data_IF_443792849983
#
_entry.id   IF_443792849983
#
_cell.length_a   1.000
_cell.length_b   1.000
_cell.length_c   1.000
_cell.angle_alpha   90.00
_cell.angle_beta   90.00
_cell.angle_gamma   90.00
#
_symmetry.space_group_name_H-M   'P 1'
#
loop_
_entity.id
_entity.type
_entity.pdbx_description
1 polymer ?
#
# COMPACT_ATOMS: atom_id res chain seq x y z
N UNK A 1 14.13 -25.68 8.95
CA UNK A 1 13.74 -25.54 10.20
C UNK A 1 14.71 -24.40 11.50
N UNK A 2 15.97 -25.41 11.19
CA UNK A 2 17.07 -24.81 12.34
C UNK A 2 17.22 -23.34 12.34
N UNK A 3 17.40 -22.74 10.59
CA UNK A 3 17.51 -21.64 10.95
C UNK A 3 16.36 -20.76 11.44
N UNK A 4 15.00 -20.93 11.20
CA UNK A 4 13.47 -20.40 11.71
C UNK A 4 13.45 -20.43 13.40
N UNK A 5 14.24 -21.25 13.95
CA UNK A 5 14.26 -21.73 15.28
C UNK A 5 15.29 -20.67 15.85
N UNK A 6 16.02 -20.73 15.57
CA UNK A 6 17.94 -19.90 15.79
C UNK A 6 17.56 -18.05 15.73
N UNK A 7 16.27 -17.75 14.77
CA UNK A 7 15.94 -16.94 14.35
C UNK A 7 14.97 -15.90 15.50
N UNK A 8 14.04 -16.81 16.17
CA UNK A 8 13.10 -17.03 16.75
C UNK A 8 13.85 -17.14 18.40
N UNK A 9 15.04 -17.44 18.57
CA UNK A 9 15.89 -17.71 20.08
C UNK A 9 16.03 -16.29 19.85
N UNK A 10 16.92 -16.18 18.95
CA UNK A 10 18.14 -14.84 18.86
C UNK A 10 16.88 -13.59 19.13
N UNK A 11 15.59 -13.51 18.95
CA UNK A 11 14.89 -12.67 19.39
C UNK A 11 14.12 -13.01 20.86
N UNK A 12 13.93 -13.66 21.30
CA UNK A 12 13.12 -14.39 22.67
C UNK A 12 12.27 -14.05 22.57
N UNK A 13 11.35 -14.86 21.17
CA UNK A 13 10.03 -14.44 20.87
C UNK A 13 9.13 -13.81 20.77
N UNK A 14 10.22 -12.53 20.48
CA UNK A 14 9.81 -11.05 20.09
C UNK A 14 8.91 -11.20 18.72
N UNK A 15 7.69 -10.42 18.18
CA UNK A 15 7.64 -10.57 16.62
C UNK A 15 8.40 -9.84 15.94
N UNK A 16 8.86 -11.12 14.86
CA UNK A 16 9.74 -11.10 13.91
C UNK A 16 9.06 -11.26 12.73
N UNK A 17 9.65 -10.36 11.63
CA UNK A 17 9.09 -10.50 10.23
C UNK A 17 10.40 -10.81 9.62
N UNK A 18 9.93 -11.89 8.91
CA UNK A 18 11.45 -12.38 7.82
C UNK A 18 11.10 -12.38 6.44
N UNK A 19 12.06 -11.61 5.44
CA UNK A 19 11.90 -12.15 4.23
C UNK A 19 12.79 -13.52 3.93
N UNK A 20 12.10 -14.26 2.94
CA UNK A 20 12.31 -15.49 2.29
C UNK A 20 12.74 -15.02 0.99
N UNK A 21 14.25 -15.16 0.74
CA UNK A 21 15.17 -14.40 -0.27
C UNK A 21 15.41 -15.14 -1.23
N UNK A 22 14.80 -16.31 -0.99
CA UNK A 22 14.64 -17.32 -2.75
C UNK A 22 13.88 -16.88 -3.40
N UNK A 23 14.26 -16.37 -5.06
CA UNK A 23 13.82 -15.87 -6.63
C UNK A 23 12.06 -16.33 -6.56
N UNK A 24 11.88 -17.36 -5.97
CA UNK A 24 10.84 -18.66 -6.39
C UNK A 24 10.46 -19.38 -5.28
N UNK A 25 10.46 -19.46 -4.07
CA UNK A 25 10.37 -20.22 -2.70
C UNK A 25 9.12 -20.98 -3.07
N UNK A 26 8.38 -21.11 -4.20
CA UNK A 26 7.43 -22.22 -4.83
C UNK A 26 8.53 -23.21 -5.71
N UNK A 27 9.22 -22.95 -5.80
CA UNK A 27 10.05 -23.77 -7.42
C UNK A 27 9.56 -25.52 -7.27
N UNK A 28 9.59 -25.82 -5.56
CA UNK A 28 9.24 -27.24 -5.25
C UNK A 28 8.37 -27.33 -3.85
N UNK A 29 6.87 -27.18 -4.28
CA UNK A 29 5.84 -27.04 -3.58
C UNK A 29 5.78 -28.09 -2.45
N UNK A 30 6.18 -29.10 -2.75
CA UNK A 30 6.42 -30.43 -1.59
C UNK A 30 7.02 -30.18 -0.37
N UNK A 31 8.36 -29.82 -0.67
CA UNK A 31 9.03 -28.97 -0.04
C UNK A 31 8.59 -27.93 1.04
N UNK A 32 8.00 -27.08 0.69
CA UNK A 32 7.18 -25.81 0.80
C UNK A 32 6.17 -26.50 1.73
N UNK A 33 5.45 -27.65 1.71
CA UNK A 33 3.98 -27.89 2.26
C UNK A 33 4.90 -29.00 3.18
N UNK A 34 5.45 -29.20 3.11
CA UNK A 34 6.69 -30.15 4.40
C UNK A 34 7.03 -29.43 5.65
N UNK A 35 7.67 -28.05 5.06
CA UNK A 35 8.37 -26.98 5.99
C UNK A 35 7.01 -26.38 6.58
N UNK A 36 5.73 -26.14 5.86
CA UNK A 36 4.81 -25.62 6.95
C UNK A 36 4.27 -26.69 7.89
N UNK A 37 4.17 -27.78 7.63
CA UNK A 37 4.34 -29.11 8.64
C UNK A 37 4.64 -29.24 9.53
N UNK A 38 6.11 -28.80 9.31
CA UNK A 38 7.16 -28.64 10.93
C UNK A 38 7.04 -27.58 11.17
N UNK A 39 6.11 -26.29 10.64
CA UNK A 39 5.61 -25.20 11.68
C UNK A 39 4.68 -24.76 12.28
N UNK A 40 3.91 -25.48 12.04
CA UNK A 40 2.54 -25.89 12.62
C UNK A 40 3.09 -26.14 13.38
N UNK A 41 3.66 -27.05 14.88
CA UNK A 41 4.00 -27.36 15.97
C UNK A 41 4.60 -26.99 16.56
N UNK A 42 5.29 -25.24 16.49
CA UNK A 42 5.87 -24.84 16.73
C UNK A 42 5.47 -22.94 17.10
N UNK A 43 5.53 -22.82 18.28
CA UNK A 43 4.53 -21.35 18.61
C UNK A 43 5.70 -20.64 18.36
N UNK A 44 6.14 -20.46 16.74
CA UNK A 44 6.52 -19.10 16.24
C UNK A 44 5.80 -17.53 16.51
N UNK A 45 6.26 -16.93 17.21
CA UNK A 45 5.70 -15.30 16.88
C UNK A 45 6.52 -14.50 15.88
N UNK A 46 6.39 -15.35 14.41
CA UNK A 46 6.53 -14.46 13.06
C UNK A 46 6.22 -14.58 12.21
N UNK A 47 6.39 -13.16 11.35
CA UNK A 47 5.59 -13.57 9.96
C UNK A 47 6.94 -13.14 8.63
N UNK A 48 6.10 -13.92 7.69
CA UNK A 48 7.11 -14.18 6.61
C UNK A 48 6.53 -13.55 5.40
N UNK A 49 7.58 -12.99 4.75
CA UNK A 49 7.28 -12.56 3.18
C UNK A 49 8.10 -13.35 1.91
N UNK A 50 7.29 -13.70 1.06
CA UNK A 50 8.07 -14.68 0.20
C UNK A 50 8.06 -14.37 -1.33
N UNK A 51 9.08 -14.28 -2.43
CA UNK A 51 8.69 -14.27 -3.65
C UNK A 51 8.17 -15.71 -4.09
N UNK A 52 7.32 -15.31 -4.85
CA UNK A 52 6.90 -16.50 -6.05
C UNK A 52 6.16 -16.07 -6.98
N UNK A 53 6.10 -17.73 -7.60
CA UNK A 53 5.35 -17.48 -9.43
C UNK A 53 4.15 -17.53 -9.05
N UNK A 54 3.30 -16.66 -10.13
CA UNK A 54 1.59 -16.74 -10.20
C UNK A 54 0.93 -17.79 -10.43
N UNK A 55 1.57 -18.79 -11.24
CA UNK A 55 1.24 -19.80 -11.73
C UNK A 55 1.64 -21.32 -10.62
N UNK A 56 2.73 -21.22 -9.69
CA UNK A 56 2.63 -22.07 -8.88
C UNK A 56 1.56 -21.37 -7.90
N UNK A 57 1.16 -20.62 -6.95
CA UNK A 57 0.28 -19.92 -6.35
C UNK A 57 -1.11 -20.47 -7.10
N UNK A 58 -1.57 -20.08 -8.46
CA UNK A 58 -2.70 -21.15 -8.58
C UNK A 58 -3.14 -22.33 -8.84
N UNK A 59 -2.00 -23.11 -9.00
CA UNK A 59 -2.00 -24.33 -8.86
C UNK A 59 -2.23 -24.96 -7.72
N UNK A 60 -1.77 -24.52 -6.46
CA UNK A 60 -1.04 -25.36 -5.08
C UNK A 60 -2.06 -24.49 -4.33
N UNK A 61 -3.71 -24.32 -4.07
CA UNK A 61 -4.09 -23.41 -2.75
C UNK A 61 -4.05 -24.07 -1.48
N UNK A 62 -4.11 -25.42 -1.86
CA UNK A 62 -3.76 -26.18 -0.27
C UNK A 62 -2.53 -26.03 0.30
N UNK A 63 -1.18 -25.97 -0.30
CA UNK A 63 -0.45 -25.07 0.22
C UNK A 63 -0.51 -24.18 0.15
N UNK A 64 -0.81 -23.03 -0.34
CA UNK A 64 -0.53 -21.41 -0.02
C UNK A 64 -1.84 -21.44 1.67
N UNK A 65 -2.88 -22.13 1.46
CA UNK A 65 -3.76 -21.90 2.93
C UNK A 65 -2.63 -22.62 4.13
N UNK A 66 -1.71 -23.59 3.84
CA UNK A 66 -0.85 -23.83 4.95
C UNK A 66 0.15 -23.01 5.25
N UNK A 67 0.79 -22.26 3.85
CA UNK A 67 1.63 -21.01 4.08
C UNK A 67 1.16 -20.23 5.16
N UNK A 68 -0.15 -19.80 4.99
CA UNK A 68 -0.65 -18.49 5.65
C UNK A 68 -1.18 -18.67 6.83
N UNK A 69 -1.51 -20.02 7.62
CA UNK A 69 -1.40 -20.40 8.67
C UNK A 69 -0.43 -20.93 8.97
N UNK A 70 0.70 -20.88 9.16
CA UNK A 70 2.21 -20.73 9.17
C UNK A 70 2.94 -19.50 9.29
N UNK A 71 2.51 -18.30 9.11
CA UNK A 71 2.88 -17.19 9.46
C UNK A 71 3.18 -16.22 7.91
N UNK A 72 3.47 -17.49 6.38
CA UNK A 72 3.72 -16.95 5.56
C UNK A 72 2.75 -16.80 4.67
N UNK A 73 2.82 -15.48 4.75
CA UNK A 73 1.58 -14.55 4.35
C UNK A 73 1.23 -13.62 3.45
N UNK A 74 2.44 -12.96 3.08
CA UNK A 74 2.68 -11.70 2.50
C UNK A 74 3.88 -12.67 0.87
N UNK A 75 3.01 -11.94 -0.04
CA UNK A 75 3.63 -13.02 -1.65
C UNK A 75 3.98 -11.56 -2.23
N UNK A 76 4.91 -11.76 -3.24
CA UNK A 76 5.28 -10.79 -4.22
C UNK A 76 5.15 -11.26 -5.53
N UNK A 77 4.82 -11.30 -6.24
CA UNK A 77 4.37 -12.10 -7.62
C UNK A 77 4.70 -11.36 -8.82
N UNK A 78 6.00 -11.59 -9.69
CA UNK A 78 5.58 -11.15 -10.96
C UNK A 78 4.03 -10.77 -12.16
N UNK A 79 3.39 -10.10 -11.84
CA UNK A 79 2.39 -9.64 -12.52
C UNK A 79 2.72 -9.57 -13.83
N UNK A 80 3.66 -8.66 -13.78
CA UNK A 80 4.55 -7.94 -15.41
C UNK A 80 3.51 -6.89 -16.29
N UNK A 81 2.26 -7.34 -16.66
CA UNK A 81 1.64 -6.34 -17.31
C UNK A 81 -0.28 -7.03 -17.27
N UNK A 82 -0.92 -6.32 -17.33
CA UNK A 82 -2.26 -6.28 -17.97
C UNK A 82 -2.63 -7.10 -19.31
N UNK A 83 -1.50 -6.38 -20.01
CA UNK A 83 -1.21 -6.42 -21.61
C UNK A 83 -1.56 -8.17 -22.21
N UNK A 84 -1.61 -8.73 -22.96
CA UNK A 84 -1.40 -10.07 -23.31
C UNK A 84 -0.07 -9.82 -24.22
N UNK A 85 -0.01 -9.35 -25.00
CA UNK A 85 1.31 -8.72 -26.11
C UNK A 85 2.55 -9.01 -25.14
N UNK A 86 2.29 -8.09 -24.19
CA UNK A 86 4.09 -7.94 -23.04
C UNK A 86 4.03 -9.42 -22.63
N UNK A 87 3.15 -10.33 -22.15
CA UNK A 87 3.22 -11.30 -20.90
C UNK A 87 3.95 -12.31 -22.17
N UNK A 88 2.82 -12.39 -23.61
CA UNK A 88 4.13 -13.33 -24.52
C UNK A 88 5.64 -13.07 -25.08
N UNK A 89 6.04 -12.03 -24.91
CA UNK A 89 7.37 -11.79 -24.89
C UNK A 89 8.59 -12.39 -23.57
N UNK A 90 7.64 -12.11 -22.54
CA UNK A 90 8.39 -13.14 -20.81
C UNK A 90 8.86 -14.24 -21.13
N UNK A 91 8.42 -14.78 -22.17
CA UNK A 91 8.77 -16.91 -21.73
C UNK A 91 8.14 -17.51 -20.78
N UNK A 92 7.22 -16.67 -19.93
CA UNK A 92 7.39 -17.19 -18.55
C UNK A 92 5.81 -17.92 -18.20
N UNK A 93 4.77 -17.92 -19.96
CA UNK A 93 3.80 -18.94 -19.97
C UNK A 93 2.36 -18.05 -18.51
N UNK A 94 2.71 -17.12 -17.90
CA UNK A 94 1.71 -16.64 -17.54
C UNK A 94 0.96 -15.85 -17.60
N UNK A 95 -0.37 -15.68 -17.95
CA UNK A 95 -1.22 -14.97 -18.29
C UNK A 95 -2.66 -14.39 -17.55
N UNK A 96 -3.12 -13.40 -18.12
CA UNK A 96 -4.62 -13.11 -17.11
C UNK A 96 -5.29 -13.70 -16.32
N UNK A 97 -5.71 -14.91 -16.91
CA UNK A 97 -6.01 -15.80 -15.81
C UNK A 97 -5.39 -16.49 -14.90
N UNK A 98 -4.24 -16.86 -14.57
CA UNK A 98 -3.20 -17.36 -14.12
C UNK A 98 -3.17 -16.41 -12.88
N UNK A 99 -2.99 -15.13 -13.24
CA UNK A 99 -2.21 -14.13 -12.49
C UNK A 99 -3.90 -13.52 -11.48
N UNK A 100 -5.26 -13.63 -12.01
CA UNK A 100 -6.47 -13.55 -11.32
C UNK A 100 -6.42 -14.88 -10.37
N UNK A 101 -6.59 -15.93 -10.79
CA UNK A 101 -6.25 -17.27 -9.77
C UNK A 101 -5.74 -17.58 -8.58
N UNK A 102 -4.10 -16.83 -8.73
CA UNK A 102 -3.38 -16.67 -7.99
C UNK A 102 -3.83 -15.71 -7.01
N UNK A 103 -3.97 -14.47 -6.93
CA UNK A 103 -4.56 -13.00 -6.52
C UNK A 103 -5.87 -13.84 -5.60
N UNK A 104 -6.69 -14.56 -6.05
CA UNK A 104 -7.82 -15.11 -5.55
C UNK A 104 -7.66 -16.31 -4.59
N UNK A 105 -6.38 -16.95 -5.21
CA UNK A 105 -5.99 -18.01 -3.85
C UNK A 105 -5.54 -17.46 -2.05
N UNK A 106 -4.61 -16.86 -2.83
CA UNK A 106 -3.88 -15.94 -1.51
C UNK A 106 -4.89 -15.18 -0.80
N UNK A 107 -5.62 -14.12 -1.43
CA UNK A 107 -6.82 -13.65 -0.63
C UNK A 107 -7.54 -14.87 0.35
N UNK A 108 -8.28 -16.07 -0.73
CA UNK A 108 -8.95 -16.55 0.14
C UNK A 108 -8.77 -17.44 1.38
N UNK A 109 -7.04 -17.23 1.62
CA UNK A 109 -6.70 -17.84 2.62
C UNK A 109 -5.82 -16.52 3.57
N UNK A 110 -6.63 -15.69 3.44
CA UNK A 110 -6.34 -14.13 4.51
C UNK A 110 -4.86 -14.15 4.36
N UNK A 111 -4.05 -14.18 2.93
CA UNK A 111 -2.59 -13.70 2.82
C UNK A 111 -2.95 -12.40 1.61
N UNK A 112 -1.68 -11.34 2.30
CA UNK A 112 -1.35 -10.40 1.27
C UNK A 112 -1.08 -10.84 0.20
N UNK A 113 -2.03 -10.74 -1.07
CA UNK A 113 -1.49 -10.88 -2.60
C UNK A 113 -0.86 -9.22 -3.16
N UNK A 114 0.63 -9.73 -3.18
CA UNK A 114 1.77 -8.27 -4.09
C UNK A 114 1.73 -8.94 -5.05
N UNK A 115 2.24 -8.14 -6.03
CA UNK A 115 2.58 -8.01 -7.71
C UNK A 115 3.39 -6.90 -7.48
N UNK A 116 4.66 -7.18 -8.42
CA UNK A 116 5.29 -6.34 -8.92
C UNK A 116 4.72 -6.02 -10.36
N UNK A 117 4.15 -4.83 -11.11
CA UNK A 117 4.32 -4.83 -12.74
C UNK A 117 5.34 -3.67 -13.15
N UNK A 118 5.71 -3.80 -14.86
CA UNK A 118 6.75 -3.53 -15.31
C UNK A 118 6.05 -2.19 -16.28
N UNK A 119 6.12 -1.53 -16.30
CA UNK A 119 5.97 -0.13 -17.38
C UNK A 119 6.57 0.54 -17.99
N UNK A 120 6.77 1.12 -18.94
CA UNK A 120 7.48 2.12 -19.97
C UNK A 120 8.50 0.80 -20.77
N UNK A 121 7.89 -0.11 -21.08
CA UNK A 121 7.93 -1.05 -22.22
C UNK A 121 7.71 -0.75 -23.85
N UNK A 122 8.69 -0.83 -24.71
CA UNK A 122 9.23 -0.56 -26.07
C UNK A 122 8.10 0.44 -26.40
N UNK A 123 6.66 -0.53 -26.48
CA UNK A 123 5.07 -0.15 -27.74
C UNK A 123 4.20 0.61 -26.22
N UNK A 124 4.81 0.68 -25.68
CA UNK A 124 3.86 1.55 -24.12
C UNK A 124 3.19 2.78 -24.50
N UNK A 125 2.03 2.69 -24.13
CA UNK A 125 1.65 4.86 -24.77
C UNK A 125 1.08 4.78 -23.10
N UNK A 126 0.68 5.77 -23.31
CA UNK A 126 0.24 6.73 -21.65
C UNK A 126 -1.00 5.92 -21.20
N UNK A 127 -1.87 5.71 -22.13
CA UNK A 127 -2.86 4.76 -21.92
C UNK A 127 -2.96 3.68 -21.92
N UNK A 128 -2.04 3.28 -21.95
CA UNK A 128 -1.84 1.96 -21.07
C UNK A 128 -1.05 1.65 -20.28
N UNK A 129 0.01 2.28 -19.68
CA UNK A 129 0.58 2.55 -18.23
C UNK A 129 -0.60 2.95 -17.12
N UNK A 130 -1.57 3.65 -17.57
CA UNK A 130 -2.76 4.18 -16.52
C UNK A 130 -3.54 3.07 -15.95
N UNK A 131 -3.72 2.38 -17.37
CA UNK A 131 -4.43 0.64 -16.88
C UNK A 131 -3.75 -0.35 -15.86
N UNK A 132 -2.51 0.07 -16.04
CA UNK A 132 -2.05 -1.14 -14.34
C UNK A 132 -2.40 -0.73 -13.31
N UNK A 133 -2.27 0.32 -12.60
CA UNK A 133 -3.17 0.48 -11.43
C UNK A 133 -4.67 -0.23 -11.18
N UNK A 134 -5.29 0.17 -12.40
CA UNK A 134 -6.73 -0.13 -12.20
C UNK A 134 -6.54 -1.48 -12.17
N UNK A 135 -5.83 -2.20 -13.26
CA UNK A 135 -6.11 -3.70 -13.27
C UNK A 135 -5.34 -4.61 -11.80
N UNK A 136 -4.53 -3.90 -11.34
CA UNK A 136 -4.23 -4.24 -10.21
C UNK A 136 -4.99 -4.03 -8.84
N UNK A 137 -5.83 -3.27 -8.80
CA UNK A 137 -7.07 -3.33 -8.25
C UNK A 137 -8.18 -4.51 -8.72
N UNK A 138 -8.18 -4.47 -10.17
CA UNK A 138 -9.52 -5.21 -10.64
C UNK A 138 -9.09 -6.76 -9.50
N UNK A 139 -7.81 -7.34 -10.43
CA UNK A 139 -7.73 -8.63 -9.73
C UNK A 139 -7.53 -8.66 -8.48
N UNK A 140 -7.66 -7.78 -7.47
CA UNK A 140 -7.37 -7.83 -6.20
C UNK A 140 -6.18 -7.87 -5.09
N UNK A 141 -5.39 -7.37 -5.86
CA UNK A 141 -4.06 -7.06 -5.58
C UNK A 141 -4.16 -6.34 -4.08
N UNK A 142 -3.24 -6.47 -3.00
CA UNK A 142 -3.20 -5.85 -1.70
C UNK A 142 -1.98 -4.46 -1.47
N UNK A 143 -1.17 -5.60 -2.00
CA UNK A 143 0.30 -4.68 -2.78
C UNK A 143 0.41 -4.60 -3.91
N UNK A 144 1.28 -3.64 -4.39
CA UNK A 144 1.80 -3.52 -5.91
C UNK A 144 2.83 -2.52 -5.96
N UNK A 145 3.71 -3.27 -7.25
CA UNK A 145 4.69 -2.01 -7.18
C UNK A 145 4.69 -1.86 -9.05
N UNK A 146 4.97 -0.71 -8.79
CA UNK A 146 5.04 -0.32 -10.35
C UNK A 146 6.50 -0.19 -11.16
N UNK A 147 7.12 -0.88 -11.58
CA UNK A 147 9.10 -1.01 -12.29
C UNK A 147 8.79 -0.28 -13.38
N UNK A 148 10.07 0.88 -13.35
CA UNK A 148 10.21 1.45 -15.02
C UNK A 148 11.19 0.26 -15.76
N UNK A 149 10.69 -0.72 -16.49
CA UNK A 149 11.54 -0.95 -17.49
C UNK A 149 13.56 -0.91 -17.20
N UNK A 150 13.90 -1.37 -17.22
CA UNK A 150 15.26 -0.72 -17.19
C UNK A 150 16.36 -1.94 -18.08
N UNK A 151 16.90 -1.84 -19.11
CA UNK A 151 17.72 -2.72 -19.71
C UNK A 151 19.37 -3.32 -18.77
N UNK A 152 18.87 -3.95 -18.00
CA UNK A 152 20.09 -4.74 -17.01
C UNK A 152 21.31 -4.97 -18.03
N UNK A 153 22.51 -4.65 -18.04
CA UNK A 153 23.61 -5.57 -18.67
C UNK A 153 23.77 -6.58 -18.40
N UNK A 154 23.68 -7.37 -19.73
CA UNK A 154 24.04 -8.71 -20.11
C UNK A 154 22.64 -9.93 -19.82
N UNK A 155 21.42 -8.91 -19.59
CA UNK A 155 20.20 -8.99 -20.77
C UNK A 155 19.48 -8.91 -21.55
N UNK A 156 18.74 -9.44 -22.09
CA UNK A 156 18.74 -9.78 -24.16
C UNK A 156 18.35 -8.32 -24.12
N UNK A 157 17.30 -8.36 -23.10
CA UNK A 157 16.82 -6.35 -23.55
C UNK A 157 17.83 -5.47 -23.45
N UNK A 158 19.06 -5.54 -22.56
CA UNK A 158 20.14 -4.32 -22.79
C UNK A 158 20.82 -4.52 -24.36
N UNK A 159 20.63 -5.95 -24.30
CA UNK A 159 21.47 -5.87 -25.30
C UNK A 159 20.89 -5.32 -27.60
N UNK A 160 19.58 -5.47 -27.06
CA UNK A 160 18.62 -5.28 -28.30
C UNK A 160 18.55 -3.34 -28.13
N UNK A 161 18.50 -3.54 -27.08
CA UNK A 161 18.21 -1.52 -26.75
C UNK A 161 19.75 -0.77 -26.74
N UNK A 162 20.95 -1.26 -26.51
CA UNK A 162 22.24 -0.93 -27.08
C UNK A 162 22.96 -1.16 -28.69
N UNK A 163 22.09 -2.60 -29.38
CA UNK A 163 22.55 -2.13 -30.66
C UNK A 163 21.87 -1.07 -31.17
N UNK A 164 20.54 -0.50 -30.79
CA UNK A 164 19.60 0.24 -31.47
C UNK A 164 19.90 1.48 -31.27
N UNK A 165 21.16 2.19 -29.95
CA UNK A 165 21.13 3.46 -29.39
C UNK A 165 20.33 3.40 -28.94
N UNK A 166 19.40 2.98 -28.27
CA UNK A 166 18.27 3.64 -27.39
C UNK A 166 18.68 4.24 -25.85
N UNK A 167 20.00 3.20 -25.09
CA UNK A 167 19.74 3.55 -24.25
C UNK A 167 21.05 5.01 -24.02
N UNK A 168 19.88 5.86 -23.26
CA UNK A 168 20.62 7.83 -23.54
C UNK A 168 21.61 7.09 -22.22
N UNK A 169 21.19 7.15 -20.67
CA UNK A 169 21.86 6.97 -19.36
C UNK A 169 23.22 6.76 -19.77
N UNK A 170 23.97 6.73 -18.81
CA UNK A 170 25.24 6.62 -18.88
C UNK A 170 25.66 6.54 -16.82
N UNK A 171 24.94 7.17 -16.05
CA UNK A 171 24.77 6.66 -14.83
C UNK A 171 24.09 5.55 -14.04
N UNK A 172 25.11 4.50 -13.79
CA UNK A 172 24.57 3.31 -13.60
C UNK A 172 24.07 3.25 -12.01
N UNK A 173 23.78 4.55 -10.88
CA UNK A 173 22.91 4.66 -10.08
C UNK A 173 21.57 4.66 -10.80
N UNK A 174 21.13 5.17 -12.07
CA UNK A 174 20.23 5.74 -12.11
C UNK A 174 19.24 4.16 -12.93
N UNK A 175 20.08 3.05 -12.74
CA UNK A 175 19.61 1.60 -13.23
C UNK A 175 18.90 1.19 -12.27
N UNK A 176 17.49 1.64 -11.41
CA UNK A 176 16.93 1.07 -10.05
C UNK A 176 15.70 0.79 -10.33
N UNK A 177 15.18 0.74 -11.46
CA UNK A 177 13.82 0.69 -11.75
C UNK A 177 12.87 1.69 -11.55
N UNK A 178 13.07 2.79 -10.98
CA UNK A 178 12.30 4.00 -11.13
C UNK A 178 12.82 4.87 -11.44
N UNK A 179 13.84 5.08 -12.46
CA UNK A 179 14.03 6.39 -13.39
C UNK A 179 14.10 5.69 -14.84
N UNK A 180 13.72 6.44 -15.88
CA UNK A 180 13.72 5.95 -17.46
C UNK A 180 14.92 5.93 -17.95
N UNK A 181 16.18 5.22 -18.22
CA UNK A 181 17.10 4.85 -18.59
C UNK A 181 17.38 4.97 -20.18
N UNK A 182 16.20 4.61 -21.16
CA UNK A 182 16.24 4.00 -22.50
C UNK A 182 14.77 5.37 -23.10
N UNK A 183 15.61 5.43 -24.32
CA UNK A 183 14.42 5.87 -25.28
C UNK A 183 13.44 4.97 -25.62
N UNK A 184 12.08 5.08 -25.42
CA UNK A 184 10.92 4.61 -25.98
C UNK A 184 10.34 5.43 -26.92
N UNK A 185 9.40 4.69 -27.83
CA UNK A 185 8.92 5.04 -29.15
C UNK A 185 7.51 5.94 -28.59
N UNK A 186 7.24 5.98 -27.20
CA UNK A 186 5.97 6.86 -27.61
C UNK A 186 5.89 8.20 -26.20
N UNK A 187 6.43 7.63 -25.40
CA UNK A 187 6.84 8.50 -24.49
C UNK A 187 8.15 9.05 -24.00
N UNK A 188 8.35 10.45 -23.68
CA UNK A 188 9.79 11.17 -22.70
C UNK A 188 9.73 9.76 -21.62
N UNK A 189 11.70 10.14 -20.92
CA UNK A 189 11.76 9.45 -19.77
C UNK A 189 10.81 10.68 -18.90
N UNK A 190 10.96 11.75 -18.54
CA UNK A 190 9.97 12.32 -17.34
C UNK A 190 8.56 11.91 -17.32
N UNK A 191 7.93 11.77 -18.29
CA UNK A 191 6.36 11.23 -18.89
C UNK A 191 5.80 9.54 -18.37
N UNK A 192 7.42 9.19 -18.46
CA UNK A 192 7.56 7.91 -17.71
C UNK A 192 7.04 7.57 -16.10
N UNK A 193 8.31 8.47 -15.69
CA UNK A 193 8.50 8.34 -14.20
C UNK A 193 7.48 9.18 -13.65
N UNK A 194 6.59 10.07 -14.18
CA UNK A 194 5.14 10.57 -13.44
C UNK A 194 4.18 9.74 -13.54
N UNK A 195 3.94 8.99 -14.75
CA UNK A 195 3.01 8.03 -14.91
C UNK A 195 3.54 6.50 -13.85
N UNK A 196 4.88 6.43 -13.65
CA UNK A 196 5.07 5.52 -12.28
C UNK A 196 4.56 6.14 -10.92
N UNK A 197 4.44 7.58 -10.72
CA UNK A 197 3.50 7.87 -9.79
C UNK A 197 2.23 8.14 -9.52
N UNK A 198 1.88 8.22 -10.93
CA UNK A 198 0.94 8.03 -10.93
C UNK A 198 -0.14 6.69 -11.00
N UNK A 199 0.53 5.44 -11.08
CA UNK A 199 0.21 4.24 -10.97
C UNK A 199 0.56 3.86 -9.60
N UNK A 200 1.53 4.35 -8.56
CA UNK A 200 1.42 4.25 -6.96
C UNK A 200 0.14 5.44 -6.36
N UNK A 201 0.08 6.36 -6.92
CA UNK A 201 -1.04 6.99 -6.33
C UNK A 201 -2.22 6.54 -6.84
N UNK A 202 -2.55 6.14 -7.83
CA UNK A 202 -4.23 5.12 -7.97
C UNK A 202 -4.00 3.96 -7.19
N UNK A 203 -3.16 3.37 -6.97
CA UNK A 203 -2.66 1.61 -6.07
C UNK A 203 -3.85 2.20 -5.04
N UNK A 204 -2.53 3.25 -4.21
CA UNK A 204 -2.26 3.05 -2.96
C UNK A 204 -3.37 3.90 -2.18
N UNK A 205 -4.35 3.96 -2.70
CA UNK A 205 -5.75 4.50 -2.07
C UNK A 205 -6.13 4.11 -0.88
N UNK A 206 -7.49 4.63 -0.12
CA UNK A 206 -7.79 4.00 0.94
C UNK A 206 -8.78 2.89 1.24
N UNK A 207 -9.38 2.62 -0.46
CA UNK A 207 -10.23 1.67 -0.79
C UNK A 207 -9.41 0.48 -0.57
N UNK A 208 -7.98 0.51 -1.14
CA UNK A 208 -6.93 -0.73 -1.30
C UNK A 208 -6.71 -0.90 -0.10
N UNK A 209 -6.51 -0.37 0.76
CA UNK A 209 -6.08 -0.59 2.50
C UNK A 209 -6.85 -1.13 3.59
N UNK A 210 -7.87 -0.39 3.03
CA UNK A 210 -9.13 -1.10 4.07
C UNK A 210 -9.66 -2.55 3.03
N UNK A 211 -9.03 -2.58 2.04
CA UNK A 211 -9.69 -4.08 1.74
C UNK A 211 -8.42 -4.94 1.85
N UNK A 212 -7.11 -4.45 2.11
CA UNK A 212 -6.01 -5.06 2.76
C UNK A 212 -6.58 -5.70 4.03
N UNK A 213 -6.53 -4.71 4.64
CA UNK A 213 -7.24 -4.98 6.50
C UNK A 213 -8.61 -5.99 6.33
N UNK A 214 -9.44 -5.83 5.76
CA UNK A 214 -10.59 -7.14 5.33
C UNK A 214 -9.95 -8.82 4.66
N UNK A 215 -9.54 -8.32 3.90
CA UNK A 215 -8.58 -9.72 3.66
C UNK A 215 -7.70 -10.36 4.80
N UNK A 216 -7.03 -9.96 5.56
CA UNK A 216 -6.15 -10.12 6.51
C UNK A 216 -7.13 -10.73 7.43
N UNK A 217 -8.60 -10.39 8.24
CA UNK A 217 -9.69 -10.73 8.92
C UNK A 217 -10.35 -11.98 8.80
N UNK A 218 -9.59 -12.64 7.13
CA UNK A 218 -9.66 -13.98 7.11
C UNK A 218 -8.99 -15.10 8.06
N UNK A 219 -8.22 -14.41 8.09
CA UNK A 219 -6.73 -15.10 8.98
C UNK A 219 -6.24 -14.74 10.59
N UNK A 220 -6.72 -13.51 10.69
CA UNK A 220 -7.21 -13.55 12.03
C UNK A 220 -7.77 -12.51 12.48
N UNK A 221 -9.00 -13.19 13.21
CA UNK A 221 -10.35 -12.56 13.61
C UNK A 221 -10.30 -11.47 14.35
N UNK A 222 -11.31 -10.67 13.95
CA UNK A 222 -11.65 -9.41 14.45
C UNK A 222 -11.28 -8.11 13.82
N UNK A 223 -11.62 -6.91 14.48
CA UNK A 223 -11.54 -5.52 13.91
C UNK A 223 -10.41 -5.15 14.16
N UNK A 224 -8.89 -4.57 13.57
CA UNK A 224 -8.30 -4.16 14.11
C UNK A 224 -8.48 -2.54 14.54
N UNK A 225 -7.80 -1.94 15.76
CA UNK A 225 -7.92 -0.90 16.10
C UNK A 225 -7.90 0.12 15.13
N UNK A 226 -8.67 1.23 14.85
CA UNK A 226 -8.43 2.36 14.23
C UNK A 226 -7.40 3.43 14.58
N UNK A 227 -7.04 3.66 15.47
CA UNK A 227 -5.86 4.14 15.71
C UNK A 227 -4.58 3.37 15.35
N UNK A 228 -4.63 1.96 15.30
CA UNK A 228 -3.43 1.15 14.88
C UNK A 228 -3.49 1.40 13.38
N UNK A 229 -4.54 1.12 13.06
CA UNK A 229 -4.75 1.19 11.16
C UNK A 229 -4.29 2.48 10.86
N UNK A 230 -4.48 3.84 11.61
CA UNK A 230 -3.86 5.13 11.33
C UNK A 230 -2.36 5.08 11.25
N UNK A 231 -2.07 4.81 12.66
CA UNK A 231 -0.65 4.72 12.86
C UNK A 231 0.54 4.13 11.96
N UNK A 232 -0.11 2.83 11.40
CA UNK A 232 0.16 2.06 10.43
C UNK A 232 0.82 2.67 9.07
N UNK A 233 -0.32 3.68 8.49
CA UNK A 233 -0.26 4.64 7.02
C UNK A 233 0.34 5.43 7.27
N UNK A 234 0.81 6.61 8.62
CA UNK A 234 0.97 7.25 8.60
C UNK A 234 2.86 6.73 8.66
N UNK A 235 3.43 5.72 9.70
CA UNK A 235 4.78 5.49 9.01
C UNK A 235 4.88 4.63 7.67
N UNK A 236 4.21 4.32 7.00
CA UNK A 236 4.19 4.10 5.53
C UNK A 236 4.62 5.21 4.74
N UNK A 237 3.50 5.92 4.88
CA UNK A 237 4.04 6.88 4.13
C UNK A 237 5.27 8.37 4.32
N UNK A 238 5.22 8.09 5.95
CA UNK A 238 7.03 8.65 6.18
C UNK A 238 8.29 7.74 5.38
N UNK A 239 8.11 6.38 5.43
CA UNK A 239 9.33 5.58 4.80
C UNK A 239 9.15 6.18 3.18
N UNK A 240 8.23 6.00 2.89
CA UNK A 240 8.00 6.52 1.27
C UNK A 240 8.61 7.25 0.78
N UNK A 241 8.39 8.79 2.10
CA UNK A 241 9.00 10.22 1.44
C UNK A 241 10.41 9.82 2.15
N UNK A 242 10.59 8.90 2.74
CA UNK A 242 12.02 9.42 2.83
C UNK A 242 13.06 8.88 1.74
N UNK A 243 12.49 7.19 1.28
CA UNK A 243 12.65 6.37 -0.07
C UNK A 243 13.38 8.16 -1.28
N UNK A 244 11.50 8.45 -1.14
CA UNK A 244 11.52 9.52 -2.64
C UNK A 244 12.66 10.47 -2.63
N UNK A 245 12.79 11.28 -1.36
CA UNK A 245 13.81 12.46 -1.28
C UNK A 245 14.69 12.13 -1.37
N UNK A 246 15.38 10.83 -0.91
CA UNK A 246 17.00 10.43 -1.39
C UNK A 246 17.04 10.51 -2.96
N UNK A 247 15.94 9.96 -3.65
CA UNK A 247 15.99 9.58 -5.41
C UNK A 247 15.90 10.92 -6.30
N UNK A 248 14.58 11.75 -5.63
CA UNK A 248 13.75 12.19 -6.37
C UNK A 248 14.23 13.92 -6.39
N UNK A 249 15.16 14.83 -5.09
CA UNK A 249 15.17 16.49 -4.65
C UNK A 249 15.18 16.93 -5.67
N UNK A 250 15.50 17.14 -6.75
CA UNK A 250 15.46 18.27 -8.02
C UNK A 250 13.72 18.17 -8.77
N UNK A 251 12.89 17.09 -8.57
CA UNK A 251 11.75 17.15 -8.99
C UNK A 251 10.91 16.78 -8.00
N UNK A 252 10.89 16.97 -6.96
CA UNK A 252 9.94 16.18 -5.85
C UNK A 252 8.62 17.16 -6.49
N UNK A 253 8.71 18.58 -6.48
CA UNK A 253 7.13 19.43 -6.78
C UNK A 253 6.03 18.42 -7.40
N UNK A 254 6.73 18.05 -8.87
CA UNK A 254 6.34 18.06 -9.92
C UNK A 254 5.59 16.38 -9.56
N UNK A 255 6.10 15.93 -8.97
CA UNK A 255 5.38 14.02 -8.54
C UNK A 255 4.60 14.25 -7.24
N UNK A 256 4.74 15.53 -6.39
CA UNK A 256 3.59 15.45 -5.54
C UNK A 256 2.01 16.45 -5.57
N UNK A 257 2.67 16.92 -7.90
CA UNK A 257 1.21 17.40 -7.85
C UNK A 257 0.74 16.29 -8.59
N UNK A 258 1.67 15.25 -9.16
CA UNK A 258 0.93 14.22 -10.04
C UNK A 258 0.44 13.10 -9.02
N UNK A 259 1.39 13.07 -7.90
CA UNK A 259 0.61 12.40 -6.93
C UNK A 259 -1.32 12.98 -6.39
N UNK A 260 -1.34 13.91 -6.13
CA UNK A 260 -2.24 14.38 -5.21
C UNK A 260 -3.47 14.70 -6.59
N UNK A 261 -3.27 14.61 -7.62
CA UNK A 261 -4.26 14.82 -8.89
C UNK A 261 -5.05 13.52 -9.08
N UNK A 262 -4.32 12.20 -9.02
CA UNK A 262 -4.43 11.21 -8.94
C UNK A 262 -5.02 10.29 -7.68
N UNK A 263 -5.01 10.66 -7.05
CA UNK A 263 -5.09 10.68 -5.42
C UNK A 263 -6.69 10.18 -5.16
N UNK A 264 -7.56 11.38 -5.68
CA UNK A 264 -8.68 12.18 -5.88
C UNK A 264 -9.41 10.76 -6.95
N UNK A 265 -10.00 10.05 -6.23
CA UNK A 265 -10.48 8.87 -6.67
C UNK A 265 -12.05 8.11 -6.68
N UNK A 266 -13.24 8.02 -7.55
CA UNK A 266 -14.39 7.68 -7.18
C UNK A 266 -14.56 6.70 -6.41
N UNK A 267 -13.77 5.58 -6.85
CA UNK A 267 -13.84 3.91 -6.56
C UNK A 267 -13.86 4.44 -5.04
N UNK A 268 -12.93 5.04 -4.34
CA UNK A 268 -12.76 5.55 -2.54
C UNK A 268 -14.50 5.24 -2.06
N UNK A 269 -15.45 6.18 -2.84
CA UNK A 269 -16.52 6.50 -2.40
C UNK A 269 -17.28 5.39 -2.39
N UNK A 270 -17.19 4.84 -3.45
CA UNK A 270 -18.29 3.58 -4.33
C UNK A 270 -17.69 2.11 -3.31
N UNK A 271 -16.52 1.72 -2.97
CA UNK A 271 -16.39 1.00 -2.06
C UNK A 271 -16.29 1.17 -0.72
N UNK A 272 -16.44 2.69 -0.16
CA UNK A 272 -16.75 2.24 1.08
C UNK A 272 -17.86 2.78 2.08
N UNK A 273 -18.99 3.06 0.41
CA UNK A 273 -20.05 2.81 0.99
C UNK A 273 -20.68 1.34 0.97
N UNK A 274 -20.33 0.48 0.17
CA UNK A 274 -20.31 -0.60 -0.36
C UNK A 274 -20.42 -1.72 1.54
N UNK A 275 -18.96 -1.90 1.39
CA UNK A 275 -18.18 -2.41 2.69
C UNK A 275 -18.26 -1.96 4.09
N UNK A 276 -18.65 -0.44 4.35
CA UNK A 276 -18.52 0.09 5.31
C UNK A 276 -17.33 -0.03 6.68
N UNK A 277 -16.28 0.98 6.24
CA UNK A 277 -15.11 1.21 7.04
C UNK A 277 -15.55 0.49 8.29
N UNK A 278 -16.52 1.18 9.16
CA UNK A 278 -16.97 0.65 10.52
C UNK A 278 -17.05 -1.17 10.91
N UNK A 279 -17.25 -1.93 9.33
CA UNK A 279 -16.96 -3.06 9.61
C UNK A 279 -15.59 -3.95 9.64
N UNK A 280 -14.64 -2.58 9.19
CA UNK A 280 -13.34 -3.68 8.71
C UNK A 280 -12.48 -3.18 9.84
N UNK A 281 -12.57 -1.50 10.46
CA UNK A 281 -11.63 -0.85 11.80
C UNK A 281 -12.67 -1.09 13.16
N UNK A 282 -12.08 -1.27 14.06
CA UNK A 282 -12.60 -1.03 15.15
C UNK A 282 -12.53 0.36 15.41
N UNK A 283 -14.17 1.02 15.75
CA UNK A 283 -14.25 2.51 15.50
C UNK A 283 -15.47 3.05 16.27
N UNK A 284 -15.94 2.02 17.24
CA UNK A 284 -17.54 2.37 17.68
C UNK A 284 -17.01 3.26 18.58
N UNK A 285 -15.80 3.46 19.65
CA UNK A 285 -15.92 4.42 20.90
C UNK A 285 -15.61 6.01 19.76
N UNK A 286 -14.70 5.88 18.83
CA UNK A 286 -14.52 7.25 17.96
C UNK A 286 -15.79 7.37 17.60
N UNK A 287 -17.03 7.16 16.89
CA UNK A 287 -18.20 7.32 16.37
C UNK A 287 -19.18 7.81 17.53
N UNK A 288 -19.38 6.58 18.71
CA UNK A 288 -19.86 7.21 19.49
C UNK A 288 -19.86 8.52 20.18
N UNK A 289 -18.28 8.75 20.73
CA UNK A 289 -17.73 10.18 21.37
C UNK A 289 -17.81 11.59 20.26
N UNK A 290 -17.48 11.02 19.12
CA UNK A 290 -17.92 12.01 18.05
C UNK A 290 -19.12 12.83 17.33
N UNK A 291 -20.20 11.33 17.76
CA UNK A 291 -21.32 11.68 17.25
C UNK A 291 -21.03 12.22 15.32
N UNK A 292 -22.06 12.58 14.95
CA UNK A 292 -22.64 12.77 13.06
C UNK A 292 -21.45 14.15 12.62
N UNK A 293 -21.00 13.52 12.26
CA UNK A 293 -20.36 14.89 11.57
C UNK A 293 -19.64 14.81 9.90
N UNK A 294 -19.20 15.60 9.61
CA UNK A 294 -18.42 15.41 8.14
C UNK A 294 -16.94 15.74 8.57
N UNK A 295 -16.33 15.22 8.85
CA UNK A 295 -14.87 15.40 8.77
C UNK A 295 -13.86 15.73 7.35
N UNK A 296 -13.03 16.46 7.10
CA UNK A 296 -12.08 16.75 6.28
C UNK A 296 -11.13 17.17 6.32
N UNK A 297 -9.83 16.41 5.86
CA UNK A 297 -8.80 16.71 5.72
C UNK A 297 -8.24 16.68 4.16
N UNK A 298 -7.57 18.08 4.25
CA UNK A 298 -6.67 18.70 2.84
C UNK A 298 -5.32 18.64 2.76
N UNK A 299 -4.84 17.83 2.06
CA UNK A 299 -3.83 18.17 1.53
C UNK A 299 -3.28 18.68 0.24
N UNK A 300 -2.34 19.96 0.46
CA UNK A 300 -1.83 21.33 -0.52
C UNK A 300 -0.26 20.93 -0.23
N UNK A 301 -0.17 21.40 -1.68
CA UNK A 301 0.86 21.21 -2.32
C UNK A 301 1.25 22.42 -3.60
N UNK A 302 1.59 23.64 -3.19
CA UNK A 302 1.39 24.90 -3.92
C UNK A 302 0.09 24.83 -3.91
N UNK A 303 -0.18 25.20 -5.75
CA UNK A 303 -1.67 25.36 -5.71
C UNK A 303 -2.56 24.05 -5.95
N UNK A 304 -2.16 22.58 -5.80
CA UNK A 304 -2.86 21.47 -5.83
C UNK A 304 -3.48 21.00 -4.35
N UNK A 305 -4.55 20.97 -4.35
CA UNK A 305 -5.38 20.52 -2.94
C UNK A 305 -6.23 19.58 -3.34
N UNK A 306 -5.91 18.09 -2.27
CA UNK A 306 -6.95 17.18 -2.26
C UNK A 306 -7.39 16.49 -1.03
N UNK A 307 -8.83 16.84 -0.70
CA UNK A 307 -9.68 16.46 -0.11
C UNK A 307 -9.99 14.79 0.34
N UNK A 308 -9.36 14.53 1.74
CA UNK A 308 -10.43 13.33 2.00
C UNK A 308 -11.61 13.87 3.06
N UNK A 309 -12.45 13.29 2.62
CA UNK A 309 -13.79 14.07 3.22
C UNK A 309 -15.02 12.55 3.74
N UNK A 310 -14.73 12.72 5.23
CA UNK A 310 -15.49 11.02 5.86
C UNK A 310 -16.57 11.82 6.28
N UNK A 311 -17.71 11.46 5.79
CA UNK A 311 -19.32 11.65 6.34
C UNK A 311 -19.48 10.05 7.36
N UNK A 312 -19.99 10.86 8.55
CA UNK A 312 -20.17 9.80 9.30
C UNK A 312 -21.56 9.98 10.30
N UNK A 313 -21.92 8.98 11.06
CA UNK A 313 -23.15 9.02 11.96
C UNK A 313 -22.27 8.81 13.58
N UNK A 314 -23.04 8.50 14.40
CA UNK A 314 -22.81 8.14 15.93
C UNK A 314 -22.40 6.30 16.13
N UNK A 315 -22.39 6.01 14.97
CA UNK A 315 -22.28 4.46 14.63
C UNK A 315 -21.37 3.55 13.42
N UNK A 316 -22.05 4.48 12.56
CA UNK A 316 -21.74 4.32 11.28
C UNK A 316 -20.56 5.36 10.46
N UNK A 317 -19.46 5.24 9.27
CA UNK A 317 -18.86 5.98 8.44
C UNK A 317 -19.94 5.65 7.23
N UNK A 318 -20.90 6.98 6.61
CA UNK A 318 -21.30 6.63 5.54
C UNK A 318 -20.70 6.26 4.26
N UNK A 319 -19.85 7.24 3.98
CA UNK A 319 -18.99 7.41 2.37
C UNK A 319 -17.60 7.93 2.94
N UNK A 320 -16.70 7.55 2.17
CA UNK A 320 -15.36 8.39 2.31
C UNK A 320 -14.94 8.64 0.48
N UNK A 321 -14.98 10.18 0.62
CA UNK A 321 -14.77 10.82 -0.54
C UNK A 321 -13.29 11.26 -0.72
N UNK A 322 -12.44 10.89 -1.78
CA UNK A 322 -11.32 11.94 -1.99
C UNK A 322 -11.34 12.43 -3.13
N UNK A 323 -11.66 13.97 -3.34
CA UNK A 323 -11.77 14.75 -4.39
C UNK A 323 -10.77 16.16 -4.81
N UNK A 324 -10.06 16.06 -5.40
CA UNK A 324 -9.60 17.64 -5.92
C UNK A 324 -9.96 18.58 -5.68
N UNK A 325 -9.45 19.74 -4.72
CA UNK A 325 -10.45 20.81 -3.87
C UNK A 325 -10.88 20.38 -2.78
N UNK A 326 -11.99 21.40 -2.10
CA UNK A 326 -12.39 21.23 -1.15
C UNK A 326 -13.86 20.96 -0.51
N UNK A 327 -14.52 20.59 -0.45
CA UNK A 327 -16.13 21.08 0.20
C UNK A 327 -15.91 22.04 1.84
N UNK A 328 -16.93 23.11 1.15
CA UNK A 328 -17.46 23.91 2.18
C UNK A 328 -18.14 23.72 3.12
N UNK A 329 -18.63 22.50 3.57
CA UNK A 329 -19.47 22.31 4.56
C UNK A 329 -19.18 21.52 5.75
N UNK A 330 -18.15 21.48 5.70
CA UNK A 330 -17.00 20.17 7.00
C UNK A 330 -17.33 20.78 8.43
N UNK A 331 -18.14 20.06 9.33
CA UNK A 331 -17.75 20.36 10.32
C UNK A 331 -16.38 20.21 11.00
N UNK A 332 -15.56 19.69 10.57
CA UNK A 332 -14.10 19.61 11.27
C UNK A 332 -13.05 19.66 9.92
N UNK A 333 -12.34 20.58 10.11
CA UNK A 333 -11.41 20.58 8.37
C UNK A 333 -10.18 20.88 9.35
N UNK A 334 -9.07 20.54 8.64
CA UNK A 334 -7.86 20.03 8.98
C UNK A 334 -7.17 20.73 7.16
N UNK A 335 -6.54 21.26 7.21
CA UNK A 335 -5.67 21.66 6.22
C UNK A 335 -4.10 22.15 6.25
N UNK A 336 -3.53 20.71 5.80
CA UNK A 336 -2.27 20.04 5.92
C UNK A 336 -1.12 20.43 4.45
N UNK A 337 0.08 21.30 4.93
CA UNK A 337 1.01 21.36 3.73
C UNK A 337 1.88 20.33 3.95
N UNK A 338 2.02 19.90 2.50
CA UNK A 338 2.74 18.77 2.59
C UNK A 338 3.74 18.87 2.41
N UNK A 339 4.61 20.55 2.48
CA UNK A 339 5.85 20.40 2.47
C UNK A 339 6.55 20.40 3.94
N UNK A 340 5.48 20.68 4.81
CA UNK A 340 5.34 20.45 6.50
C UNK A 340 5.57 19.54 6.86
N UNK A 341 4.94 18.45 5.94
CA UNK A 341 4.62 17.45 6.53
C UNK A 341 5.93 16.11 5.84
N UNK A 342 6.58 16.67 4.73
CA UNK A 342 7.68 16.15 4.31
C UNK A 342 8.95 16.56 5.28
N UNK A 343 9.06 17.70 5.57
CA UNK A 343 10.29 18.15 6.12
C UNK A 343 10.45 17.76 7.38
N UNK A 344 9.28 17.06 7.87
CA UNK A 344 9.49 16.74 9.32
C UNK A 344 9.01 15.12 9.71
N UNK A 345 10.99 14.49 9.47
CA UNK A 345 10.05 13.04 9.40
C UNK A 345 10.29 12.15 10.81
N UNK A 346 10.30 12.87 12.27
CA UNK A 346 10.14 12.27 13.47
C UNK A 346 8.90 12.89 13.47
N UNK A 347 7.65 11.73 12.96
CA UNK A 347 6.45 11.75 13.44
C UNK A 347 6.03 10.74 14.80
N UNK A 348 6.48 11.69 15.94
CA UNK A 348 6.06 11.26 17.20
C UNK A 348 4.81 11.39 17.34
N UNK A 349 3.99 11.23 18.50
CA UNK A 349 2.97 11.44 18.70
C UNK A 349 2.52 12.85 19.50
N UNK A 350 3.86 13.44 19.72
CA UNK A 350 3.61 15.11 20.42
C UNK A 350 3.37 16.11 18.56
N UNK A 351 4.49 15.47 17.80
CA UNK A 351 4.55 16.49 16.64
C UNK A 351 2.95 16.03 16.07
N UNK A 352 2.82 14.97 15.86
CA UNK A 352 1.07 15.20 14.84
C UNK A 352 0.29 15.43 15.63
N UNK A 353 -0.44 15.76 17.21
CA UNK A 353 -0.72 16.33 17.56
C UNK A 353 -1.06 17.88 17.35
N UNK A 354 0.35 18.25 17.30
CA UNK A 354 1.21 20.23 16.81
C UNK A 354 0.24 19.97 15.70
N UNK A 355 0.39 19.09 15.03
CA UNK A 355 0.42 19.36 13.55
C UNK A 355 -0.90 19.93 13.26
N UNK A 356 -2.23 18.26 13.76
CA UNK A 356 -3.79 18.40 13.63
C UNK A 356 -3.69 19.65 13.65
N UNK A 357 -3.06 20.07 15.34
CA UNK A 357 -3.44 21.34 16.40
C UNK A 357 -3.54 22.94 15.39
N UNK A 358 -2.23 22.52 14.69
CA UNK A 358 -2.15 24.09 13.61
C UNK A 358 -2.90 23.80 12.16
N UNK A 359 -3.03 23.12 12.15
CA UNK A 359 -4.18 22.69 10.33
C UNK A 359 -5.52 22.82 10.83
N UNK A 360 -5.79 23.04 12.10
CA UNK A 360 -7.92 23.07 12.34
C UNK A 360 -7.88 24.33 11.68
N UNK A 361 -8.72 24.63 10.53
CA UNK A 361 -9.69 25.97 10.26
C UNK A 361 -10.67 26.59 11.12
N UNK A 362 -11.54 25.63 11.93
CA UNK A 362 -12.53 26.09 12.73
C UNK A 362 -12.51 26.47 13.92
N UNK A 363 -11.37 27.71 13.94
CA UNK A 363 -10.80 28.47 15.05
C UNK A 363 -11.93 29.25 15.95
N UNK A 364 -12.73 30.10 14.83
CA UNK A 364 -13.69 31.11 15.22
C UNK A 364 -14.85 31.00 15.98
N UNK A 365 -15.56 29.53 15.68
CA UNK A 365 -16.77 29.25 16.16
C UNK A 365 -16.91 28.55 17.54
N UNK A 366 -17.75 28.84 18.16
CA UNK A 366 -17.96 27.99 19.36
C UNK A 366 -18.32 26.31 19.23
N UNK A 367 -19.21 26.30 17.99
CA UNK A 367 -19.51 24.91 17.46
C UNK A 367 -18.21 24.15 16.95
N UNK A 368 -17.63 24.98 16.26
CA UNK A 368 -16.08 24.51 15.80
C UNK A 368 -15.29 23.61 16.66
N UNK A 369 -15.05 24.81 17.86
CA UNK A 369 -14.35 24.56 19.34
C UNK A 369 -14.92 23.00 19.94
N UNK A 370 -15.85 23.15 20.07
CA UNK A 370 -16.88 22.09 20.63
C UNK A 370 -16.40 20.42 19.44
N UNK A 371 -16.52 20.39 18.49
CA UNK A 371 -16.10 19.77 17.67
C UNK A 371 -15.20 19.10 17.68
N UNK A 372 -13.82 20.01 17.55
CA UNK A 372 -12.28 19.18 17.96
C UNK A 372 -12.36 18.86 18.96
N UNK A 373 -12.94 19.34 20.56
CA UNK A 373 -13.02 19.00 21.73
C UNK A 373 -13.05 17.59 21.40
N UNK A 374 -14.50 17.19 20.61
CA UNK A 374 -15.23 15.89 20.66
C UNK A 374 -14.03 14.60 19.75
N UNK A 375 -13.48 15.31 19.21
CA UNK A 375 -12.53 14.72 18.19
C UNK A 375 -11.23 14.20 18.93
N UNK A 376 -10.61 15.28 19.70
CA UNK A 376 -9.07 15.08 19.99
C UNK A 376 -9.64 14.10 21.44
N UNK A 377 -10.99 14.23 22.19
CA UNK A 377 -11.13 12.81 23.04
C UNK A 377 -11.47 11.69 22.81
N UNK A 378 -12.02 11.99 20.92
CA UNK A 378 -11.96 10.44 20.68
C UNK A 378 -11.00 9.57 20.18
N UNK A 379 -10.06 10.43 19.65
CA UNK A 379 -8.70 10.50 19.36
C UNK A 379 -7.70 9.64 20.71
N UNK A 380 -8.08 10.00 21.51
CA UNK A 380 -7.39 10.01 22.99
C UNK A 380 -7.60 8.54 23.47
N UNK A 381 -9.27 8.24 23.56
CA UNK A 381 -10.00 6.86 24.02
C UNK A 381 -9.19 5.94 23.20
N UNK A 382 -9.25 5.93 21.93
CA UNK A 382 -9.23 5.24 20.88
C UNK A 382 -7.35 4.68 21.37
N UNK A 383 -6.65 5.72 21.79
CA UNK A 383 -5.36 5.75 21.64
C UNK A 383 -5.19 4.77 22.82
N UNK A 384 -5.86 4.82 24.18
CA UNK A 384 -5.48 4.33 25.49
C UNK A 384 -6.12 3.23 25.08
N UNK A 385 -7.25 3.09 24.86
CA UNK A 385 -7.73 1.43 24.70
C UNK A 385 -6.85 0.51 23.88
N UNK A 386 -6.17 0.90 22.66
CA UNK A 386 -5.20 0.60 22.11
C UNK A 386 -3.87 -0.32 22.79
N UNK A 387 -3.44 0.85 23.59
CA UNK A 387 -2.38 0.53 24.41
C UNK A 387 -2.57 -0.37 25.63
N UNK A 388 -3.71 -0.51 26.00
CA UNK A 388 -4.44 -1.12 26.94
C UNK A 388 -4.13 -2.41 26.57
N UNK A 389 -5.09 -2.32 25.02
CA UNK A 389 -4.97 -4.24 24.48
C UNK A 389 -3.45 -4.83 24.20
N UNK A 390 -2.70 -3.63 23.93
CA UNK A 390 -1.20 -3.78 23.90
C UNK A 390 -0.71 -4.46 24.88
N UNK A 391 -0.60 -3.47 25.94
CA UNK A 391 -0.19 -4.17 27.41
C UNK A 391 -0.53 -5.28 28.01
N UNK A 392 -1.65 -5.88 27.83
CA UNK A 392 -2.39 -7.09 28.40
C UNK A 392 -2.31 -8.34 27.07
N UNK A 393 -1.71 -7.80 26.17
CA UNK A 393 -1.28 -9.40 25.06
C UNK A 393 -0.14 -9.26 24.38
N UNK A 394 0.61 -9.77 24.66
CA UNK A 394 1.92 -9.71 24.12
C UNK A 394 1.99 -9.59 22.66
N UNK A 395 1.01 -10.64 22.05
CA UNK A 395 0.66 -10.99 20.96
C UNK A 395 -0.64 -10.49 20.16
N UNK A 396 -0.08 -9.33 19.44
CA UNK A 396 -0.73 -9.06 18.30
C UNK A 396 -0.08 -8.70 16.88
N UNK A 397 0.20 -8.84 15.88
CA UNK A 397 0.38 -8.61 14.46
C UNK A 397 0.74 -7.28 13.84
#
# INVERSE_FOLDING_TARGET
MTEIIAISNHYGGQPVKVMIADPNFMAIPERVSSLCDLMLDQDLNMTFSALVRADSMARNPEIVRKMCEVGIASFEMGIESPKTEDLSSTKKGINQSIQRKAVQTIRASGGNAGGSLIIGLPDHTEQDIRRFPLYAKEIGLTSAAFAIVTPFPRTQFYEEMNKSDLIFETDWDNFDEMHSVYKTQHLSKETIEELATYCMAKFWTLDTLIDRAKVLQRRIPGKPPLIAFIMGRVREAGFLLNAGEEVKKKNFGRYAKVFLQAYADPSVERYTREVGIHNVLEMSRFLAILGPQTIQCTLRFDDEETSFIFRMTSTTVESINVINGREENATIDFDLDLKELVTNYHVSSAWAIRTLWNSYTGRGRLKGQWNLFKFLVAISVETVAWKLKRGGNIHSP
#
